data_IF_437937294578
#
_entry.id   IF_437937294578
#
_cell.length_a   1.000
_cell.length_b   1.000
_cell.length_c   1.000
_cell.angle_alpha   90.00
_cell.angle_beta   90.00
_cell.angle_gamma   90.00
#
_symmetry.space_group_name_H-M   'P 1'
#
loop_
_entity.id
_entity.type
_entity.pdbx_description
1 polymer ?
#
# COMPACT_ATOMS: atom_id res chain seq x y z
N UNK A 1 -14.49 44.16 -11.69
CA UNK A 1 -13.14 44.02 -11.12
C UNK A 1 -12.86 42.43 -11.55
N UNK A 2 -12.24 42.28 -12.55
CA UNK A 2 -11.87 40.82 -13.09
C UNK A 2 -9.92 40.29 -12.68
N UNK A 3 -10.44 39.38 -11.84
CA UNK A 3 -9.40 38.72 -11.23
C UNK A 3 -8.90 37.82 -12.19
N UNK A 4 -7.53 38.38 -12.93
CA UNK A 4 -6.73 37.43 -13.64
C UNK A 4 -6.07 36.62 -13.34
N UNK A 5 -6.30 34.76 -13.25
CA UNK A 5 -5.18 34.47 -12.65
C UNK A 5 -4.17 34.14 -13.70
N UNK A 6 -3.10 34.34 -12.62
CA UNK A 6 -1.80 33.78 -13.85
C UNK A 6 -1.04 32.79 -13.28
N UNK A 7 -1.53 31.45 -14.50
CA UNK A 7 -1.15 30.31 -14.62
C UNK A 7 0.46 30.88 -14.77
N UNK A 8 0.87 30.19 -14.18
CA UNK A 8 2.27 30.29 -13.76
C UNK A 8 2.62 29.19 -15.01
N UNK A 9 3.53 29.42 -15.79
CA UNK A 9 3.75 28.20 -17.20
C UNK A 9 5.35 27.63 -16.42
N UNK A 10 5.23 26.54 -15.72
CA UNK A 10 6.15 26.20 -15.63
C UNK A 10 6.76 25.77 -16.66
N UNK A 11 8.04 26.60 -16.83
CA UNK A 11 8.58 26.29 -17.77
C UNK A 11 9.87 25.25 -17.28
N UNK A 12 9.20 23.63 -18.04
CA UNK A 12 10.29 22.43 -18.05
C UNK A 12 11.44 22.54 -18.65
N UNK A 13 12.54 22.40 -17.85
CA UNK A 13 13.99 22.58 -18.57
C UNK A 13 14.17 21.62 -19.44
N UNK A 14 14.72 22.34 -20.30
CA UNK A 14 14.87 21.66 -21.62
C UNK A 14 15.85 19.96 -21.42
N UNK A 15 15.41 19.48 -21.54
CA UNK A 15 16.26 18.02 -21.27
C UNK A 15 17.08 17.93 -22.16
N UNK A 16 18.78 16.93 -21.99
CA UNK A 16 19.79 17.35 -22.95
C UNK A 16 19.24 16.34 -23.78
N UNK A 17 20.37 16.83 -25.36
CA UNK A 17 20.02 15.78 -26.25
C UNK A 17 20.72 14.15 -25.95
N UNK A 18 19.92 12.99 -26.17
CA UNK A 18 20.71 11.77 -25.70
C UNK A 18 20.18 10.56 -27.37
N UNK A 19 20.50 10.35 -27.51
CA UNK A 19 20.78 9.54 -28.70
C UNK A 19 19.85 7.87 -28.51
N UNK A 20 19.55 7.77 -27.54
CA UNK A 20 18.61 6.87 -27.23
C UNK A 20 17.03 7.21 -27.05
N UNK A 21 16.56 6.13 -28.04
CA UNK A 21 14.97 5.99 -28.39
C UNK A 21 14.36 6.01 -27.45
N UNK A 22 14.43 4.96 -26.47
CA UNK A 22 13.59 4.20 -26.06
C UNK A 22 12.66 3.26 -26.32
N UNK A 23 12.13 2.42 -25.54
CA UNK A 23 10.74 1.21 -26.28
C UNK A 23 10.13 1.96 -27.20
N UNK A 24 9.49 1.18 -27.89
CA UNK A 24 8.58 1.34 -28.90
C UNK A 24 6.88 1.13 -28.16
N UNK A 25 6.32 2.17 -28.80
CA UNK A 25 4.79 1.78 -28.09
C UNK A 25 4.19 0.24 -28.28
N UNK A 26 4.71 -0.59 -29.53
CA UNK A 26 4.23 -1.77 -29.29
C UNK A 26 5.03 -2.65 -28.39
N UNK A 27 6.62 -2.74 -28.13
CA UNK A 27 7.59 -2.99 -26.92
C UNK A 27 6.54 -3.00 -26.10
N UNK A 28 5.84 -1.41 -25.19
CA UNK A 28 5.58 -1.58 -24.21
C UNK A 28 4.18 -2.38 -23.76
N UNK A 29 3.33 -2.33 -24.84
CA UNK A 29 2.38 -3.08 -24.75
C UNK A 29 2.60 -4.44 -24.56
N UNK A 30 3.63 -5.23 -25.08
CA UNK A 30 4.02 -6.47 -24.86
C UNK A 30 4.59 -6.44 -23.80
N UNK A 31 5.41 -5.91 -23.07
CA UNK A 31 5.55 -5.45 -21.26
C UNK A 31 4.43 -5.62 -20.60
N UNK A 32 3.74 -4.62 -20.66
CA UNK A 32 2.35 -4.83 -19.95
C UNK A 32 0.96 -6.14 -20.13
N UNK A 33 1.39 -6.61 -21.26
CA UNK A 33 0.57 -7.87 -21.37
C UNK A 33 1.48 -8.70 -20.52
N UNK A 34 2.23 -9.00 -20.30
CA UNK A 34 3.58 -9.80 -19.79
C UNK A 34 3.76 -9.71 -18.10
N UNK A 35 2.83 -7.95 -17.91
CA UNK A 35 2.69 -7.79 -16.69
C UNK A 35 4.08 -7.64 -15.82
N UNK A 36 4.85 -6.98 -16.86
CA UNK A 36 5.88 -6.21 -16.34
C UNK A 36 5.77 -4.86 -16.35
N UNK A 37 5.13 -4.51 -15.45
CA UNK A 37 4.98 -3.06 -15.05
C UNK A 37 5.50 -2.71 -13.44
N UNK A 38 5.51 -1.56 -13.56
CA UNK A 38 6.07 -1.04 -11.54
C UNK A 38 4.75 -0.93 -10.98
N UNK A 39 3.66 -1.54 -11.49
CA UNK A 39 2.57 -1.41 -10.47
C UNK A 39 2.79 -2.65 -9.59
N UNK A 40 2.57 -2.25 -8.46
CA UNK A 40 2.63 -2.95 -7.31
C UNK A 40 1.41 -3.47 -6.83
N UNK A 41 0.45 -4.77 -7.25
CA UNK A 41 -0.49 -5.27 -6.47
C UNK A 41 -0.25 -5.27 -5.05
N UNK A 42 0.10 -4.29 -4.62
CA UNK A 42 -0.26 -4.09 -3.08
C UNK A 42 -1.67 -4.79 -2.44
N UNK A 43 -1.30 -5.93 -1.89
CA UNK A 43 -2.58 -6.15 -0.86
C UNK A 43 -2.08 -5.66 0.29
N UNK A 44 -2.20 -4.91 0.24
CA UNK A 44 -1.76 -3.76 1.77
C UNK A 44 -2.96 -2.98 1.77
N UNK A 45 -3.94 -3.12 0.82
CA UNK A 45 -5.36 -2.46 1.00
C UNK A 45 -6.14 -3.60 1.23
N UNK A 46 -6.73 -4.14 2.49
CA UNK A 46 -7.89 -5.24 2.58
C UNK A 46 -8.92 -5.15 1.73
N UNK A 47 -9.47 -5.85 1.04
CA UNK A 47 -10.63 -6.40 0.27
C UNK A 47 -11.43 -5.74 0.87
N UNK A 48 -13.15 -5.46 0.29
CA UNK A 48 -14.29 -5.06 0.74
C UNK A 48 -15.09 -6.38 1.92
N UNK A 49 -14.50 -7.65 1.06
CA UNK A 49 -14.88 -9.10 1.67
C UNK A 49 -13.70 -9.23 2.88
N UNK A 50 -12.91 -8.95 2.91
CA UNK A 50 -12.09 -9.18 4.33
C UNK A 50 -12.36 -8.27 5.31
N UNK A 51 -12.56 -7.05 5.06
CA UNK A 51 -13.54 -5.94 6.21
C UNK A 51 -14.69 -6.79 6.77
N UNK A 52 -15.73 -7.03 5.95
CA UNK A 52 -16.79 -7.32 5.84
C UNK A 52 -16.93 -8.96 7.25
N UNK A 53 -15.95 -9.78 6.48
CA UNK A 53 -15.98 -10.89 7.01
C UNK A 53 -15.04 -10.94 8.33
N UNK A 54 -13.95 -10.00 8.62
CA UNK A 54 -13.44 -9.30 9.90
C UNK A 54 -14.07 -8.90 11.39
N UNK A 55 -15.37 -7.96 10.60
CA UNK A 55 -15.86 -7.64 11.23
C UNK A 55 -17.39 -8.63 11.66
N UNK A 56 -17.59 -9.11 10.87
CA UNK A 56 -18.87 -10.44 10.88
C UNK A 56 -18.18 -11.70 12.11
N UNK A 57 -17.37 -12.47 11.55
CA UNK A 57 -16.66 -13.25 12.50
C UNK A 57 -16.40 -13.00 13.81
N UNK A 58 -16.32 -12.34 14.36
CA UNK A 58 -15.55 -11.71 15.50
C UNK A 58 -15.95 -13.34 17.11
N UNK A 59 -14.84 -13.45 17.68
CA UNK A 59 -15.24 -14.27 18.92
C UNK A 59 -16.53 -13.65 19.53
N UNK A 60 -16.48 -12.40 19.69
CA UNK A 60 -17.65 -11.47 20.47
C UNK A 60 -19.21 -11.41 19.99
N UNK A 61 -19.53 -11.36 18.96
CA UNK A 61 -20.20 -11.72 17.99
C UNK A 61 -20.79 -13.31 17.93
N UNK A 62 -19.98 -13.74 17.65
CA UNK A 62 -20.43 -15.30 18.18
C UNK A 62 -21.18 -15.81 19.54
N UNK A 63 -20.11 -15.40 20.58
CA UNK A 63 -20.78 -15.62 21.51
C UNK A 63 -22.04 -15.04 21.43
N UNK A 64 -22.94 -13.75 21.72
CA UNK A 64 -23.70 -13.28 21.61
C UNK A 64 -25.11 -13.95 20.68
N UNK A 65 -24.49 -13.73 19.18
CA UNK A 65 -25.45 -15.29 18.68
C UNK A 65 -25.74 -16.50 19.55
N UNK A 66 -24.69 -17.07 19.97
CA UNK A 66 -25.06 -18.27 20.34
C UNK A 66 -26.07 -17.99 21.77
N UNK A 67 -25.74 -17.04 22.21
CA UNK A 67 -26.59 -16.94 23.59
C UNK A 67 -27.76 -16.42 23.13
N UNK A 68 -27.89 -15.74 22.41
CA UNK A 68 -29.58 -15.15 21.65
C UNK A 68 -30.16 -16.47 20.68
N UNK A 69 -29.35 -17.35 20.03
CA UNK A 69 -30.46 -18.73 19.75
C UNK A 69 -30.62 -19.31 21.07
N UNK A 70 -29.61 -18.93 22.19
CA UNK A 70 -30.53 -20.42 23.67
C UNK A 70 -31.33 -19.82 24.07
N UNK A 71 -31.77 -18.33 24.11
CA UNK A 71 -32.66 -17.70 24.65
C UNK A 71 -33.99 -18.18 23.98
N UNK A 72 -33.77 -17.51 22.62
CA UNK A 72 -34.86 -18.01 21.60
C UNK A 72 -35.76 -19.43 22.04
N UNK A 73 -34.31 -20.70 22.39
CA UNK A 73 -35.17 -21.63 22.62
C UNK A 73 -35.87 -22.34 23.56
N UNK A 74 -35.57 -21.34 24.63
CA UNK A 74 -35.99 -20.89 25.89
C UNK A 74 -37.57 -20.22 25.75
N UNK A 75 -37.88 -19.98 24.73
CA UNK A 75 -39.17 -19.13 23.92
C UNK A 75 -39.28 -17.50 24.77
N UNK A 76 -37.87 -16.72 25.24
CA UNK A 76 -38.09 -15.85 25.44
C UNK A 76 -37.47 -14.50 24.43
N UNK A 77 -38.84 -14.72 23.20
CA UNK A 77 -38.45 -13.68 22.32
C UNK A 77 -37.88 -12.44 22.39
N UNK A 78 -38.92 -11.98 23.46
CA UNK A 78 -38.50 -10.34 24.14
C UNK A 78 -37.37 -10.30 24.38
N UNK A 79 -36.74 -11.56 25.34
CA UNK A 79 -34.70 -10.91 25.60
C UNK A 79 -33.94 -11.20 24.76
N UNK A 80 -34.32 -11.52 23.20
CA UNK A 80 -33.50 -11.74 22.40
C UNK A 80 -33.08 -10.62 21.41
N UNK A 81 -33.72 -9.52 22.04
CA UNK A 81 -33.69 -8.02 21.50
C UNK A 81 -32.34 -7.59 21.79
N UNK A 82 -31.54 -8.25 22.48
CA UNK A 82 -29.96 -7.79 23.11
C UNK A 82 -29.18 -8.46 21.19
N UNK A 83 -29.50 -9.31 20.70
CA UNK A 83 -28.81 -9.54 19.70
C UNK A 83 -29.14 -8.66 18.40
N UNK A 84 -29.81 -7.93 18.88
CA UNK A 84 -29.51 -6.09 17.29
C UNK A 84 -28.53 -5.28 18.00
N UNK A 85 -27.46 -5.85 19.26
CA UNK A 85 -26.32 -5.57 19.38
C UNK A 85 -25.38 -5.89 18.28
N UNK A 86 -25.28 -7.18 18.07
CA UNK A 86 -24.41 -7.07 16.95
C UNK A 86 -24.20 -6.67 15.48
N UNK A 87 -25.83 -6.82 15.23
CA UNK A 87 -25.64 -5.81 13.80
C UNK A 87 -25.41 -4.24 14.38
N UNK A 88 -25.66 -3.65 15.05
CA UNK A 88 -25.20 -2.08 15.42
C UNK A 88 -23.29 -1.95 15.55
N UNK A 89 -23.16 -3.00 16.24
CA UNK A 89 -21.67 -3.29 16.66
C UNK A 89 -20.55 -3.22 15.19
N UNK A 90 -21.35 -4.37 14.37
CA UNK A 90 -20.45 -4.75 12.77
C UNK A 90 -20.89 -3.62 12.00
N UNK A 91 -21.68 -3.09 12.15
CA UNK A 91 -22.44 -2.06 11.34
C UNK A 91 -21.33 -0.81 11.08
N UNK A 92 -21.06 -0.06 12.62
CA UNK A 92 -20.44 0.52 12.90
C UNK A 92 -18.64 0.14 12.65
N UNK A 93 -18.53 -1.34 12.84
CA UNK A 93 -16.89 -1.88 12.53
C UNK A 93 -17.10 -1.27 11.46
N UNK A 94 -17.49 -1.69 10.39
CA UNK A 94 -17.61 -1.92 9.12
C UNK A 94 -17.55 -0.74 8.49
N UNK A 95 -17.91 0.49 8.84
CA UNK A 95 -17.82 1.77 8.39
C UNK A 95 -16.65 2.55 8.87
N UNK A 96 -16.38 2.15 10.13
CA UNK A 96 -15.14 2.82 10.31
C UNK A 96 -13.92 2.23 9.78
N UNK A 97 -13.93 1.54 9.58
CA UNK A 97 -13.14 0.51 8.34
C UNK A 97 -13.51 1.19 6.90
N UNK A 98 -14.42 0.96 6.30
CA UNK A 98 -14.34 1.70 5.31
C UNK A 98 -13.51 2.93 4.99
N UNK A 99 -13.99 4.18 6.19
CA UNK A 99 -13.70 5.37 6.18
C UNK A 99 -12.43 5.41 6.58
N UNK A 100 -11.77 4.74 7.01
CA UNK A 100 -10.28 4.51 7.02
C UNK A 100 -9.65 4.17 5.74
N UNK A 101 -10.04 3.01 5.10
CA UNK A 101 -9.18 2.74 3.89
C UNK A 101 -9.61 4.10 3.04
N UNK A 102 -10.99 4.28 2.22
CA UNK A 102 -10.83 5.30 1.70
C UNK A 102 -10.10 6.42 2.25
N UNK A 103 -9.52 7.14 3.29
CA UNK A 103 -8.84 8.07 3.56
C UNK A 103 -7.88 7.75 2.95
N UNK A 104 -6.81 6.54 3.77
CA UNK A 104 -5.68 6.07 3.07
C UNK A 104 -5.64 5.72 1.46
N UNK A 105 -6.42 4.93 0.71
CA UNK A 105 -6.66 5.44 -0.62
C UNK A 105 -6.44 6.42 -1.32
N UNK A 106 -7.70 7.38 -0.59
CA UNK A 106 -7.45 9.08 -1.06
C UNK A 106 -6.09 10.00 -1.16
N UNK A 107 -4.68 9.65 0.01
CA UNK A 107 -3.64 9.69 0.73
C UNK A 107 -2.75 9.20 -0.36
N UNK A 108 -2.99 7.93 -0.90
CA UNK A 108 -1.97 6.95 -1.80
C UNK A 108 -2.11 7.96 -3.52
N UNK A 109 -3.04 8.34 -3.70
CA UNK A 109 -2.89 9.06 -5.12
C UNK A 109 -2.86 10.43 -5.21
N UNK A 110 -2.30 11.09 -3.96
CA UNK A 110 -1.82 12.51 -3.66
C UNK A 110 -0.09 12.41 -3.57
N UNK A 111 0.56 11.41 -3.51
CA UNK A 111 1.68 10.48 -3.48
C UNK A 111 2.21 9.89 -5.00
N UNK A 112 1.25 10.11 -5.62
CA UNK A 112 1.58 9.26 -7.09
C UNK A 112 2.20 10.17 -7.94
N UNK A 113 3.30 10.75 -8.14
CA UNK A 113 4.38 11.41 -9.11
C UNK A 113 4.10 10.61 -10.55
N UNK A 114 3.81 11.77 -11.85
CA UNK A 114 4.26 11.34 -12.75
C UNK A 114 5.73 11.52 -13.45
N UNK A 115 5.93 10.66 -14.19
CA UNK A 115 7.52 10.17 -14.56
C UNK A 115 8.41 10.64 -15.66
N UNK A 116 9.07 11.39 -16.27
CA UNK A 116 9.22 11.71 -17.37
C UNK A 116 10.16 10.35 -18.47
N UNK A 117 9.62 9.63 -18.87
CA UNK A 117 9.54 8.55 -19.94
C UNK A 117 9.92 8.99 -21.57
N UNK A 118 11.06 8.30 -21.57
CA UNK A 118 11.35 8.22 -23.35
C UNK A 118 11.26 7.27 -24.18
N UNK A 119 10.37 7.43 -24.90
CA UNK A 119 9.68 6.14 -25.57
C UNK A 119 9.35 7.11 -26.68
N UNK A 120 9.98 5.80 -27.55
CA UNK A 120 10.38 6.06 -29.46
C UNK A 120 10.61 7.72 -29.97
N UNK A 121 11.60 8.01 -28.82
CA UNK A 121 12.65 9.20 -28.99
C UNK A 121 12.04 10.69 -28.60
N UNK A 122 10.53 10.13 -28.00
CA UNK A 122 10.09 11.23 -27.19
C UNK A 122 9.70 11.16 -25.96
N UNK A 123 9.48 12.24 -24.89
CA UNK A 123 9.40 12.35 -23.47
C UNK A 123 8.35 12.87 -23.14
N UNK A 124 7.49 11.90 -22.56
CA UNK A 124 6.15 11.34 -22.40
C UNK A 124 6.12 11.45 -20.54
N UNK A 125 5.11 11.82 -20.40
CA UNK A 125 4.83 11.77 -18.66
C UNK A 125 3.66 10.33 -18.30
N UNK A 126 4.29 9.29 -17.65
CA UNK A 126 3.74 7.96 -17.53
C UNK A 126 3.41 8.27 -15.71
N UNK A 127 2.72 7.36 -15.44
CA UNK A 127 2.34 7.26 -14.42
C UNK A 127 3.21 6.51 -13.69
N UNK A 128 3.67 6.32 -12.13
CA UNK A 128 4.27 5.41 -11.77
C UNK A 128 3.93 4.01 -11.55
N UNK A 129 2.72 3.54 -11.54
CA UNK A 129 2.59 2.26 -12.03
C UNK A 129 2.65 2.03 -13.65
N UNK A 130 2.35 2.67 -14.28
CA UNK A 130 2.40 2.22 -16.08
C UNK A 130 4.10 2.19 -16.53
N UNK A 131 4.98 2.54 -15.85
CA UNK A 131 6.34 2.22 -16.38
C UNK A 131 6.64 0.73 -15.86
N UNK A 132 7.36 0.17 -17.19
CA UNK A 132 7.66 -0.51 -17.44
C UNK A 132 9.07 -1.25 -17.59
N UNK A 133 9.01 -2.51 -17.38
CA UNK A 133 10.97 -2.87 -17.72
C UNK A 133 11.16 -2.72 -19.02
N UNK A 134 12.72 -2.06 -18.62
CA UNK A 134 13.10 -1.50 -20.19
C UNK A 134 13.18 0.25 -20.35
N UNK A 135 12.06 0.71 -19.95
CA UNK A 135 12.22 2.34 -20.46
C UNK A 135 13.01 2.58 -19.67
N UNK A 136 13.25 4.07 -20.81
CA UNK A 136 14.36 4.84 -20.17
C UNK A 136 13.48 6.10 -19.28
N UNK A 137 13.77 6.46 -18.02
CA UNK A 137 13.67 7.24 -17.36
C UNK A 137 14.15 8.33 -16.94
N UNK A 138 13.78 9.80 -16.84
CA UNK A 138 14.94 10.87 -16.95
C UNK A 138 14.85 10.85 -15.08
N UNK A 139 15.25 10.73 -14.50
CA UNK A 139 15.49 11.26 -13.10
C UNK A 139 15.94 12.55 -12.74
N UNK A 140 14.87 13.23 -12.08
CA UNK A 140 15.57 14.60 -11.62
C UNK A 140 15.85 14.86 -10.19
N UNK A 141 16.27 15.50 -9.74
CA UNK A 141 16.50 16.54 -8.12
C UNK A 141 15.60 16.96 -7.84
N UNK A 142 15.01 16.12 -6.47
CA UNK A 142 13.84 16.32 -5.50
C UNK A 142 12.92 15.01 -6.16
N UNK A 143 13.20 13.61 -7.47
CA UNK A 143 12.48 12.87 -7.71
C UNK A 143 12.42 11.76 -6.79
N UNK A 144 12.31 11.03 -6.80
CA UNK A 144 12.62 9.51 -5.93
C UNK A 144 12.22 8.39 -7.33
N UNK A 145 13.50 7.40 -6.95
CA UNK A 145 13.86 6.47 -8.12
C UNK A 145 12.67 5.42 -7.89
N UNK A 146 11.73 5.20 -8.97
CA UNK A 146 10.47 4.83 -9.13
C UNK A 146 10.52 2.96 -9.42
N UNK A 147 11.43 2.47 -9.78
CA UNK A 147 12.41 1.23 -9.77
C UNK A 147 13.56 1.34 -10.13
N UNK A 148 14.06 -0.32 -9.84
CA UNK A 148 15.19 -0.30 -9.89
C UNK A 148 15.54 -0.09 -11.30
N UNK A 149 16.82 0.86 -11.78
CA UNK A 149 17.44 0.65 -13.08
C UNK A 149 19.09 0.91 -13.07
N UNK A 150 19.88 1.20 -14.34
CA UNK A 150 20.98 1.65 -14.54
C UNK A 150 21.42 2.55 -15.48
N UNK A 151 22.19 3.70 -14.69
CA UNK A 151 22.05 4.47 -15.69
C UNK A 151 22.62 4.68 -16.51
N UNK A 152 22.05 5.24 -17.55
CA UNK A 152 22.97 5.23 -19.19
C UNK A 152 23.37 6.55 -19.16
N UNK A 153 23.46 7.50 -18.73
CA UNK A 153 23.73 9.10 -18.71
C UNK A 153 23.57 10.01 -17.72
N UNK A 154 24.29 10.42 -17.29
CA UNK A 154 24.21 11.19 -15.84
C UNK A 154 24.95 12.57 -15.54
N UNK A 155 24.26 13.67 -15.21
CA UNK A 155 24.51 14.97 -15.17
C UNK A 155 24.52 15.67 -13.74
N UNK A 156 25.92 14.73 -13.26
CA UNK A 156 26.14 15.16 -11.72
C UNK A 156 25.17 14.47 -10.32
N UNK A 157 24.47 13.51 -10.75
CA UNK A 157 23.25 12.94 -10.17
C UNK A 157 24.35 12.50 -8.67
N UNK A 158 23.30 12.64 -7.38
CA UNK A 158 23.27 12.47 -6.60
C UNK A 158 22.37 11.71 -5.95
N UNK A 159 22.19 10.43 -5.24
CA UNK A 159 21.04 9.84 -4.12
C UNK A 159 21.57 9.83 -2.91
N UNK A 160 19.84 10.11 -2.33
CA UNK A 160 20.09 9.46 -1.13
C UNK A 160 19.48 7.94 -0.98
N UNK A 161 20.41 7.31 -0.41
CA UNK A 161 20.05 6.12 -0.27
C UNK A 161 19.41 5.40 1.43
N UNK A 162 19.16 6.46 1.84
CA UNK A 162 19.34 6.64 3.87
C UNK A 162 18.15 5.15 3.87
N UNK A 163 16.84 5.17 2.77
CA UNK A 163 15.76 4.19 2.92
C UNK A 163 15.91 2.74 2.66
N UNK A 164 16.80 2.48 2.32
CA UNK A 164 17.10 1.59 1.62
C UNK A 164 18.67 0.89 2.59
N UNK A 165 19.71 1.17 2.95
CA UNK A 165 21.03 0.75 3.33
C UNK A 165 20.45 1.55 5.02
N UNK A 166 19.94 2.69 5.45
CA UNK A 166 19.89 3.23 6.73
C UNK A 166 20.93 4.03 6.84
N UNK A 167 21.96 4.87 5.83
CA UNK A 167 22.93 5.12 6.31
C UNK A 167 22.53 6.78 5.75
N UNK A 168 22.64 7.56 5.97
CA UNK A 168 22.40 9.08 5.77
C UNK A 168 23.63 9.56 4.97
N UNK A 169 24.20 9.19 4.19
CA UNK A 169 25.20 9.81 2.89
C UNK A 169 24.58 9.56 1.70
N UNK A 170 24.76 10.77 0.82
CA UNK A 170 24.34 11.11 -0.27
C UNK A 170 25.88 10.30 -1.19
N UNK A 171 25.16 9.57 -2.24
CA UNK A 171 25.93 9.03 -2.95
C UNK A 171 26.01 9.61 -4.43
N UNK A 172 27.34 10.03 -4.72
CA UNK A 172 27.10 10.70 -6.44
C UNK A 172 27.42 9.16 -6.99
N UNK A 173 26.30 9.08 -8.48
CA UNK A 173 26.42 8.17 -9.49
C UNK A 173 27.15 8.48 -10.58
N UNK A 174 27.59 7.42 -11.09
CA UNK A 174 28.08 7.32 -12.74
C UNK A 174 27.60 6.79 -13.75
N UNK A 175 27.66 6.63 -14.54
CA UNK A 175 27.10 5.68 -15.89
C UNK A 175 27.66 4.06 -15.62
N UNK A 176 26.57 3.41 -15.78
CA UNK A 176 26.56 2.11 -15.58
C UNK A 176 26.58 1.84 -13.89
N UNK A 177 26.42 2.18 -12.99
CA UNK A 177 25.69 2.41 -11.59
C UNK A 177 24.42 2.17 -11.55
N UNK A 178 24.30 1.17 -10.54
CA UNK A 178 22.56 0.69 -10.18
C UNK A 178 22.14 2.23 -9.25
N UNK A 179 20.72 2.15 -9.64
CA UNK A 179 20.17 2.77 -8.39
C UNK A 179 18.79 1.90 -8.39
N UNK A 180 18.54 1.80 -6.91
CA UNK A 180 17.68 1.75 -6.62
C UNK A 180 16.65 2.29 -6.25
N UNK A 181 15.19 1.37 -6.50
CA UNK A 181 13.75 1.60 -6.30
C UNK A 181 13.85 2.84 -4.76
N UNK A 182 13.00 3.95 -4.35
CA UNK A 182 13.05 4.22 -3.25
C UNK A 182 14.05 5.07 -2.92
N UNK A 183 15.39 5.04 -3.63
CA UNK A 183 16.19 6.39 -3.37
C UNK A 183 15.71 7.45 -3.67
N UNK A 184 16.05 8.58 -3.27
CA UNK A 184 15.65 9.97 -3.47
C UNK A 184 17.01 11.01 -3.98
N UNK A 185 16.70 11.51 -5.28
CA UNK A 185 17.64 12.15 -6.17
C UNK A 185 17.61 13.58 -5.58
N UNK A 186 18.95 13.99 -4.82
CA UNK A 186 18.94 15.34 -4.28
C UNK A 186 19.32 16.06 -4.88
N UNK A 187 20.35 15.93 -6.27
CA UNK A 187 20.83 16.92 -7.16
C UNK A 187 21.17 16.21 -8.21
N UNK A 188 21.89 17.14 -9.27
CA UNK A 188 21.59 16.10 -10.62
C UNK A 188 20.98 16.25 -11.44
N UNK A 189 20.96 15.20 -12.57
CA UNK A 189 19.90 14.66 -13.33
C UNK A 189 20.62 13.72 -13.75
N UNK A 190 20.18 12.64 -14.58
CA UNK A 190 20.64 11.14 -15.40
C UNK A 190 19.13 10.76 -16.00
N UNK A 191 19.48 9.83 -17.21
CA UNK A 191 19.15 9.42 -18.00
C UNK A 191 19.22 7.36 -17.29
N UNK A 192 17.99 7.00 -16.84
CA UNK A 192 18.16 5.30 -15.97
C UNK A 192 17.17 5.18 -17.00
N UNK A 193 17.64 3.25 -17.16
CA UNK A 193 17.01 2.21 -17.85
C UNK A 193 17.02 1.45 -16.91
N UNK A 194 15.21 1.38 -16.96
CA UNK A 194 14.77 0.51 -16.08
C UNK A 194 15.02 -1.44 -16.23
N UNK A 195 15.71 -1.75 -14.86
CA UNK A 195 16.02 -3.25 -14.68
C UNK A 195 15.23 -4.37 -14.13
N UNK A 196 14.31 -3.88 -12.93
CA UNK A 196 13.32 -4.48 -12.49
C UNK A 196 12.25 -3.46 -11.48
N UNK A 197 10.94 -4.00 -11.86
CA UNK A 197 9.92 -3.61 -11.48
C UNK A 197 8.97 -4.15 -10.67
N UNK A 198 8.19 -3.15 -10.20
CA UNK A 198 7.08 -3.90 -9.51
C UNK A 198 7.33 -4.87 -8.05
N UNK A 199 6.97 -5.74 -7.87
CA UNK A 199 7.74 -7.00 -6.98
C UNK A 199 9.05 -7.44 -7.11
N UNK A 200 9.62 -7.31 -7.83
CA UNK A 200 11.22 -7.42 -8.33
C UNK A 200 11.84 -6.44 -8.11
N UNK A 201 11.70 -5.30 -7.72
CA UNK A 201 12.32 -4.50 -7.26
C UNK A 201 12.76 -4.79 -5.65
N UNK A 202 14.23 -4.09 -5.58
CA UNK A 202 15.02 -4.11 -4.43
C UNK A 202 14.02 -4.16 -3.42
N UNK A 203 13.43 -2.89 -3.10
CA UNK A 203 12.52 -2.40 -1.95
C UNK A 203 11.64 -2.90 -1.55
N UNK A 204 11.16 -3.50 -2.85
CA UNK A 204 9.76 -4.90 -3.00
C UNK A 204 10.37 -5.95 -2.35
N UNK A 205 11.60 -6.64 -2.59
CA UNK A 205 11.89 -7.84 -2.00
C UNK A 205 12.70 -7.26 -0.78
N UNK A 206 13.34 -6.21 0.09
CA UNK A 206 13.29 -6.01 1.59
C UNK A 206 12.02 -5.71 2.63
N UNK A 207 11.31 -5.43 1.73
CA UNK A 207 9.61 -4.81 1.97
C UNK A 207 9.54 -6.53 2.33
N UNK A 208 9.58 -7.11 1.67
CA UNK A 208 8.70 -8.75 1.59
C UNK A 208 9.63 -9.43 2.93
N UNK A 209 10.84 -9.52 2.86
CA UNK A 209 11.96 -9.88 3.78
C UNK A 209 11.12 -10.01 5.40
N UNK A 210 11.09 -7.95 5.59
CA UNK A 210 10.65 -7.86 6.37
C UNK A 210 9.23 -8.18 7.08
N UNK A 211 8.24 -8.52 5.95
CA UNK A 211 6.80 -8.61 6.20
C UNK A 211 6.70 -10.51 6.85
N UNK A 212 8.08 -11.25 6.68
CA UNK A 212 8.14 -12.87 7.01
C UNK A 212 8.83 -12.30 8.77
N UNK A 213 9.01 -11.12 8.97
CA UNK A 213 9.03 -11.01 10.53
C UNK A 213 7.24 -10.85 11.31
N UNK A 214 7.60 -12.58 11.70
CA UNK A 214 6.38 -12.46 12.77
C UNK A 214 5.43 -11.39 12.63
N UNK A 215 3.92 -11.52 12.47
CA UNK A 215 3.15 -10.34 13.34
C UNK A 215 3.41 -10.56 15.20
N UNK A 216 3.92 -9.80 15.78
CA UNK A 216 4.05 -9.57 16.68
C UNK A 216 2.45 -9.67 17.23
N UNK A 217 1.92 -10.50 17.90
CA UNK A 217 0.88 -10.09 18.40
C UNK A 217 1.14 -9.90 19.49
N UNK A 218 0.99 -8.37 19.67
CA UNK A 218 1.30 -7.33 21.31
C UNK A 218 0.61 -8.06 22.24
N UNK A 219 1.54 -7.90 23.21
CA UNK A 219 1.34 -8.92 24.26
C UNK A 219 -0.15 -8.17 25.13
N UNK A 220 -0.37 -7.00 24.61
CA UNK A 220 -1.55 -6.19 25.20
C UNK A 220 -2.80 -7.13 24.57
N UNK A 221 -2.99 -7.63 23.36
CA UNK A 221 -3.74 -8.60 22.72
C UNK A 221 -3.40 -9.76 23.38
N UNK A 222 -2.60 -10.50 23.56
CA UNK A 222 -2.39 -12.00 24.51
C UNK A 222 -3.04 -11.66 25.92
N UNK A 223 -3.08 -10.30 26.29
CA UNK A 223 -3.55 -10.59 27.85
C UNK A 223 -5.11 -10.09 27.65
N UNK A 224 -5.45 -9.43 26.92
CA UNK A 224 -7.37 -9.14 26.58
C UNK A 224 -7.50 -10.66 26.41
N UNK A 225 -7.21 -11.21 25.34
CA UNK A 225 -7.26 -12.66 25.02
C UNK A 225 -7.76 -13.58 26.01
N UNK A 226 -6.91 -13.98 27.10
CA UNK A 226 -6.38 -14.51 28.17
C UNK A 226 -7.69 -14.02 29.30
N UNK A 227 -7.61 -12.74 29.57
CA UNK A 227 -8.85 -12.43 30.07
C UNK A 227 -10.72 -12.52 29.80
N UNK A 228 -10.29 -12.42 28.24
CA UNK A 228 -12.02 -12.90 27.62
C UNK A 228 -12.36 -14.44 28.21
N UNK A 229 -10.74 -15.43 27.40
CA UNK A 229 -11.44 -16.77 27.67
C UNK A 229 -11.43 -17.12 28.90
N UNK A 230 -10.84 -16.17 30.20
CA UNK A 230 -11.33 -16.65 31.56
C UNK A 230 -12.86 -16.43 31.58
N UNK A 231 -13.29 -14.90 31.25
CA UNK A 231 -14.50 -14.83 31.61
C UNK A 231 -15.33 -15.27 30.95
N UNK A 232 -15.38 -15.89 29.72
CA UNK A 232 -15.87 -16.86 28.93
C UNK A 232 -16.16 -17.93 29.47
N UNK A 233 -15.01 -18.78 30.28
CA UNK A 233 -15.04 -19.78 30.87
C UNK A 233 -15.70 -19.98 31.97
N UNK A 234 -15.55 -18.78 32.68
CA UNK A 234 -16.50 -18.53 33.90
C UNK A 234 -18.24 -17.97 33.69
N UNK A 235 -18.56 -17.07 32.71
CA UNK A 235 -19.56 -16.72 32.35
C UNK A 235 -20.52 -17.85 31.99
N UNK A 236 -19.96 -18.83 31.36
CA UNK A 236 -20.91 -19.87 30.06
C UNK A 236 -21.43 -20.97 31.02
N UNK A 237 -20.94 -21.90 31.73
CA UNK A 237 -21.28 -22.19 33.44
C UNK A 237 -21.96 -21.93 33.98
N UNK A 238 -22.18 -20.59 34.66
CA UNK A 238 -23.26 -19.62 35.58
C UNK A 238 -24.48 -18.85 34.41
N UNK A 239 -24.73 -19.19 33.57
CA UNK A 239 -25.91 -19.68 32.66
C UNK A 239 -25.97 -20.96 32.56
N UNK A 240 -25.97 -21.63 32.29
CA UNK A 240 -25.97 -23.03 32.19
C UNK A 240 -26.74 -23.35 33.41
N UNK A 241 -26.04 -22.77 34.90
CA UNK A 241 -26.41 -22.76 36.19
C UNK A 241 -28.19 -22.34 36.13
N UNK A 242 -28.11 -21.20 35.72
CA UNK A 242 -29.54 -20.26 36.29
C UNK A 242 -30.19 -21.13 35.39
N UNK A 243 -30.21 -21.46 33.86
CA UNK A 243 -31.43 -21.97 33.15
C UNK A 243 -31.62 -22.99 33.87
N UNK A 244 -30.99 -23.95 34.35
CA UNK A 244 -31.21 -25.57 35.36
C UNK A 244 -32.36 -25.03 36.63
N UNK A 245 -32.31 -23.96 37.10
CA UNK A 245 -32.60 -23.49 38.34
C UNK A 245 -33.76 -22.79 37.87
N UNK A 246 -34.36 -22.40 36.61
CA UNK A 246 -35.64 -21.48 36.67
C UNK A 246 -36.62 -22.54 35.83
#
# INVERSE_FOLDING_TARGET
>A
MSKTTNAATTVQPKMPDVSERGLTAAQVEDRIERGQTNAVTSSTSRSLADIVRANVFTLFNGIILTAMVMVLIAGSWKDAVFGFVIIINTGIGIVTELRAKYTLDKLSILVASDYLVRRDGNDVEVSHNDIVLGDLIWLRSGEQVPADATIVQTWGLELDESMITGESRTVRKKEGDTVYSGSTAVSGMALVHVTAVGAHSYAATLTAQAKVYKKNVSDLNKGINTILKFMTFLVVPLCILLILTQ
#
